data_IF_078222975127
#
_entry.id   IF_078222975127
#
_cell.length_a   1.000
_cell.length_b   1.000
_cell.length_c   1.000
_cell.angle_alpha   90.00
_cell.angle_beta   90.00
_cell.angle_gamma   90.00
#
_symmetry.space_group_name_H-M   'P 1'
#
loop_
_entity.id
_entity.type
_entity.pdbx_description
1 polymer ?
#
# COMPACT_ATOMS: atom_id res chain seq x y z
N UNK A 1 4.26 17.16 53.77
CA UNK A 1 4.41 17.31 52.50
C UNK A 1 4.21 18.83 52.13
N UNK A 2 5.52 19.61 51.72
CA UNK A 2 5.23 20.70 51.54
C UNK A 2 3.88 21.82 50.77
N UNK A 3 3.50 22.64 50.59
CA UNK A 3 2.66 23.43 49.91
C UNK A 3 3.29 23.66 48.84
N UNK A 4 4.70 24.09 48.36
CA UNK A 4 5.59 24.15 47.48
C UNK A 4 5.90 22.71 46.74
N UNK A 5 6.29 21.53 47.18
CA UNK A 5 6.07 20.48 47.07
C UNK A 5 4.74 20.18 45.93
N UNK A 6 4.17 20.16 47.05
CA UNK A 6 2.27 20.04 46.13
C UNK A 6 2.28 21.46 44.59
N UNK A 7 2.72 22.11 44.51
CA UNK A 7 2.28 23.18 43.52
C UNK A 7 3.49 22.47 42.58
N UNK A 8 4.96 22.13 42.60
CA UNK A 8 5.65 21.76 41.97
C UNK A 8 5.20 20.91 40.74
N UNK A 9 4.95 19.66 41.95
CA UNK A 9 4.15 18.19 41.04
C UNK A 9 2.76 18.65 40.55
N UNK A 10 2.02 19.34 40.90
CA UNK A 10 0.90 19.89 39.95
C UNK A 10 1.66 20.10 38.56
N UNK A 11 2.55 21.57 39.02
CA UNK A 11 3.34 22.29 37.70
C UNK A 11 3.76 21.73 36.64
N UNK A 12 4.22 20.27 37.11
CA UNK A 12 5.29 19.29 36.15
C UNK A 12 3.86 18.40 35.40
N UNK A 13 3.51 18.27 35.98
CA UNK A 13 2.10 17.19 35.89
C UNK A 13 0.82 18.07 34.54
N UNK A 14 1.05 19.55 34.63
CA UNK A 14 0.34 19.96 33.71
C UNK A 14 1.16 20.63 32.72
N UNK A 15 2.41 20.62 33.14
CA UNK A 15 3.53 20.47 31.35
C UNK A 15 3.49 19.56 31.18
N UNK A 16 4.14 18.12 31.49
CA UNK A 16 3.43 16.94 30.72
C UNK A 16 1.93 16.48 29.95
N UNK A 17 0.84 17.19 30.73
CA UNK A 17 -0.13 16.98 29.75
C UNK A 17 -0.62 17.87 28.75
N UNK A 18 0.40 19.48 29.18
CA UNK A 18 0.16 20.07 27.69
C UNK A 18 1.19 19.78 27.08
N UNK A 19 2.15 19.29 27.33
CA UNK A 19 3.00 18.23 25.74
C UNK A 19 2.57 17.46 25.09
N UNK A 20 1.67 16.53 25.47
CA UNK A 20 1.27 15.11 25.23
C UNK A 20 0.04 15.84 24.02
N UNK A 21 -0.81 16.71 24.91
CA UNK A 21 -2.04 17.09 24.11
C UNK A 21 -1.47 18.15 22.65
N UNK A 22 -0.39 19.02 22.86
CA UNK A 22 0.40 19.38 21.88
C UNK A 22 0.50 18.36 20.80
N UNK A 23 1.09 17.40 21.05
CA UNK A 23 2.00 16.51 20.25
C UNK A 23 0.51 15.80 19.91
N UNK A 24 -0.26 15.16 20.33
CA UNK A 24 -1.57 15.07 19.63
C UNK A 24 -2.39 15.28 18.71
N UNK A 25 -2.09 17.01 18.98
CA UNK A 25 -2.56 17.81 17.91
C UNK A 25 -2.07 17.42 16.38
N UNK A 26 -0.55 17.75 16.48
CA UNK A 26 -0.24 17.96 15.73
C UNK A 26 0.57 16.60 14.85
N UNK A 27 -0.01 15.47 15.83
CA UNK A 27 -0.15 14.15 15.16
C UNK A 27 -1.54 13.82 14.23
N UNK A 28 -2.64 14.32 15.09
CA UNK A 28 -3.86 14.62 13.80
C UNK A 28 -3.73 15.68 12.70
N UNK A 29 -3.20 16.65 13.05
CA UNK A 29 -2.70 17.19 11.46
C UNK A 29 -2.17 16.80 10.52
N UNK A 30 -0.83 16.00 11.08
CA UNK A 30 0.08 15.19 10.23
C UNK A 30 -1.19 14.10 9.53
N UNK A 31 -1.44 13.53 10.08
CA UNK A 31 -2.71 12.19 9.49
C UNK A 31 -3.81 13.07 8.56
N UNK A 32 -4.23 14.81 8.62
CA UNK A 32 -5.11 14.87 7.43
C UNK A 32 -4.44 15.32 6.28
N UNK A 33 -2.98 16.39 6.74
CA UNK A 33 -2.21 16.18 5.72
C UNK A 33 -1.86 14.93 5.04
N UNK A 34 -1.42 13.90 5.31
CA UNK A 34 -0.98 12.52 4.65
C UNK A 34 -2.20 11.90 4.15
N UNK A 35 -3.90 12.43 4.29
CA UNK A 35 -4.96 11.97 3.60
C UNK A 35 -5.03 12.81 2.52
N UNK A 36 -4.69 13.94 2.76
CA UNK A 36 -5.33 14.29 1.23
C UNK A 36 -3.73 14.61 0.31
N UNK A 37 -2.34 14.02 0.59
CA UNK A 37 -1.54 14.17 -0.11
C UNK A 37 -1.62 12.42 -0.90
N UNK A 38 -2.23 11.28 0.09
CA UNK A 38 -2.76 9.99 0.10
C UNK A 38 -3.61 9.94 -1.40
N UNK A 39 -4.88 10.84 -1.13
CA UNK A 39 -5.51 10.97 -2.47
C UNK A 39 -5.18 11.78 -3.87
N UNK A 40 -4.28 12.69 -3.73
CA UNK A 40 -3.63 13.63 -4.75
C UNK A 40 -2.45 12.07 -5.34
N UNK A 41 -2.20 11.76 -4.76
CA UNK A 41 -1.12 10.94 -5.18
C UNK A 41 -1.42 9.65 -5.97
N UNK A 42 -2.97 8.96 -5.47
CA UNK A 42 -3.55 8.28 -6.21
C UNK A 42 -4.41 8.54 -7.55
N UNK A 43 -4.46 9.84 -7.41
CA UNK A 43 -5.69 10.41 -8.40
C UNK A 43 -4.41 10.65 -9.37
N UNK A 44 -3.47 11.24 -9.12
CA UNK A 44 -2.29 11.74 -10.07
C UNK A 44 -1.36 10.56 -10.45
N UNK A 45 -1.11 9.85 -9.79
CA UNK A 45 -0.06 9.14 -10.31
C UNK A 45 -0.33 7.12 -10.35
N UNK A 46 -1.43 6.76 -8.94
CA UNK A 46 -1.63 5.32 -9.37
C UNK A 46 -2.75 5.06 -10.25
N UNK A 47 -4.08 5.75 -10.23
CA UNK A 47 -4.92 5.88 -11.04
C UNK A 47 -4.77 5.29 -12.43
N UNK A 48 -4.07 6.73 -13.28
CA UNK A 48 -3.68 7.12 -14.57
C UNK A 48 -2.72 5.72 -14.75
N UNK A 49 -1.63 5.30 -14.22
CA UNK A 49 -1.21 4.04 -14.92
C UNK A 49 -1.51 2.95 -14.45
N UNK A 50 -2.26 2.52 -13.22
CA UNK A 50 -3.28 1.57 -13.73
C UNK A 50 -4.30 1.27 -14.53
N UNK A 51 -5.19 2.43 -14.54
CA UNK A 51 -5.76 2.37 -16.04
C UNK A 51 -5.29 1.57 -17.50
N UNK A 52 -4.26 2.93 -17.36
CA UNK A 52 -3.10 2.65 -18.60
C UNK A 52 -2.54 1.16 -18.92
N UNK A 53 -2.10 0.78 -17.62
CA UNK A 53 -1.87 -0.73 -18.08
C UNK A 53 -3.12 -2.29 -17.99
N UNK A 54 -4.27 -1.77 -17.29
CA UNK A 54 -5.27 -2.43 -17.47
C UNK A 54 -5.77 -2.29 -19.23
N UNK A 55 -5.50 -1.28 -19.71
CA UNK A 55 -6.04 -1.25 -21.19
C UNK A 55 -5.33 -2.32 -21.63
N UNK A 56 -3.92 -2.07 -21.44
CA UNK A 56 -2.54 -3.22 -22.46
C UNK A 56 -2.81 -4.84 -22.28
N UNK A 57 -3.46 -4.68 -20.64
CA UNK A 57 -3.53 -6.27 -20.28
C UNK A 57 -4.38 -6.93 -20.94
N UNK A 58 -5.84 -6.25 -21.14
CA UNK A 58 -6.92 -6.34 -22.36
C UNK A 58 -6.47 -6.75 -23.70
N UNK A 59 -5.37 -6.12 -24.12
CA UNK A 59 -5.38 -5.75 -25.59
C UNK A 59 -4.38 -6.79 -25.91
N UNK A 60 -3.53 -7.32 -24.64
CA UNK A 60 -2.75 -8.87 -25.09
C UNK A 60 -3.41 -9.86 -24.50
N UNK A 61 -4.49 -10.17 -24.29
CA UNK A 61 -5.39 -11.57 -24.09
C UNK A 61 -4.90 -11.61 -21.89
N UNK A 62 -4.56 -11.05 -21.43
CA UNK A 62 -4.40 -11.08 -20.38
C UNK A 62 -5.58 -11.01 -19.26
N UNK A 63 -5.73 -11.48 -18.22
CA UNK A 63 -7.15 -11.51 -16.94
C UNK A 63 -6.13 -10.25 -16.08
N UNK A 64 -7.21 -9.55 -15.80
CA UNK A 64 -6.49 -8.40 -14.85
C UNK A 64 -7.74 -7.99 -14.41
N UNK A 65 -7.95 -7.11 -13.06
CA UNK A 65 -8.56 -5.78 -12.70
C UNK A 65 -8.05 -5.08 -11.85
N UNK A 66 -8.63 -3.87 -11.57
CA UNK A 66 -8.22 -2.80 -10.10
C UNK A 66 -9.14 -2.93 -9.44
N UNK A 67 -8.99 -2.93 -8.17
CA UNK A 67 -9.71 -3.05 -6.76
C UNK A 67 -9.09 -1.91 -6.33
N UNK A 68 -10.35 -0.89 -5.45
CA UNK A 68 -10.14 -0.31 -5.04
C UNK A 68 -10.99 -0.49 -2.99
N UNK A 69 -10.49 -0.27 -2.20
CA UNK A 69 -11.29 -0.59 -0.97
C UNK A 69 -10.45 -0.22 0.47
N UNK A 70 -11.12 -0.38 1.56
CA UNK A 70 -11.44 -0.86 2.81
C UNK A 70 -11.36 -2.05 3.83
N UNK A 71 -9.85 -2.15 3.71
CA UNK A 71 -9.70 -3.64 4.67
C UNK A 71 -10.05 -3.67 6.08
N UNK A 72 -10.82 -2.59 6.76
CA UNK A 72 -11.20 -2.31 8.02
C UNK A 72 -10.32 -1.50 8.59
N UNK A 73 -8.73 -1.50 8.26
CA UNK A 73 -7.73 -0.61 9.12
C UNK A 73 -7.59 0.27 8.09
N UNK A 74 -6.98 -0.02 6.56
CA UNK A 74 -6.49 1.08 5.71
C UNK A 74 -7.07 0.80 4.25
N UNK A 75 -7.07 2.43 3.88
CA UNK A 75 -7.87 2.34 2.41
C UNK A 75 -6.23 1.65 1.38
N UNK A 76 -6.95 1.21 0.56
CA UNK A 76 -6.18 0.37 -0.42
C UNK A 76 -6.32 0.68 -1.85
N UNK A 77 -5.67 0.43 -3.13
CA UNK A 77 -6.06 0.28 -4.05
C UNK A 77 -5.01 -0.88 -4.77
N UNK A 78 -5.27 -1.49 -5.74
CA UNK A 78 -4.82 -2.86 -6.20
C UNK A 78 -4.91 -3.13 -7.27
N UNK A 79 -3.80 -3.64 -8.02
CA UNK A 79 -3.77 -4.05 -9.50
C UNK A 79 -3.71 -5.79 -8.86
N UNK A 80 -4.70 -6.44 -9.85
CA UNK A 80 -4.66 -7.45 -9.96
C UNK A 80 -4.33 -8.37 -11.56
N UNK A 81 -3.09 -9.13 -11.53
CA UNK A 81 -2.94 -9.88 -12.46
C UNK A 81 -3.23 -11.27 -12.85
N UNK A 82 -2.98 -11.97 -13.68
CA UNK A 82 -3.24 -12.95 -14.31
C UNK A 82 -2.50 -13.17 -15.07
N UNK A 83 -1.58 -13.72 -14.79
CA UNK A 83 -0.11 -13.83 -16.36
C UNK A 83 -0.07 -15.14 -16.55
N UNK A 84 -1.34 -15.83 -16.87
CA UNK A 84 -1.91 -16.68 -18.63
C UNK A 84 -2.97 -16.69 -18.91
N UNK A 85 -2.82 -16.51 -20.55
CA UNK A 85 -3.41 -16.33 -21.60
C UNK A 85 -4.74 -17.70 -21.55
N UNK A 86 -5.77 -17.04 -22.30
CA UNK A 86 -6.99 -17.98 -22.35
C UNK A 86 -8.28 -17.14 -21.23
N UNK A 87 -9.19 -16.81 -21.37
CA UNK A 87 -10.18 -16.09 -20.72
C UNK A 87 -10.98 -16.83 -19.92
N UNK A 88 -10.58 -18.46 -19.93
CA UNK A 88 -11.26 -19.40 -19.30
C UNK A 88 -10.89 -19.42 -17.61
N UNK A 89 -11.51 -19.47 -16.88
CA UNK A 89 -11.01 -19.68 -15.55
C UNK A 89 -9.95 -18.74 -14.76
N UNK A 90 -10.88 -17.32 -14.47
CA UNK A 90 -10.56 -16.45 -12.99
C UNK A 90 -11.39 -17.26 -11.99
N UNK A 91 -11.20 -18.52 -12.00
CA UNK A 91 -11.79 -19.37 -10.44
C UNK A 91 -10.66 -19.06 -9.72
N UNK A 92 -11.32 -17.82 -8.61
CA UNK A 92 -10.53 -17.66 -7.59
C UNK A 92 -9.67 -17.88 -6.87
N UNK A 93 -9.01 -16.58 -7.11
CA UNK A 93 -7.92 -15.98 -6.17
C UNK A 93 -6.08 -17.14 -6.57
N UNK A 94 -6.18 -18.29 -6.61
CA UNK A 94 -4.92 -19.25 -7.07
C UNK A 94 -4.36 -18.43 -7.89
N UNK A 95 -4.49 -18.05 -9.01
CA UNK A 95 -3.40 -18.00 -9.55
C UNK A 95 -3.05 -16.57 -10.36
N UNK A 96 -3.72 -15.42 -9.39
CA UNK A 96 -3.54 -13.77 -9.57
C UNK A 96 -2.32 -13.41 -8.66
N UNK A 97 -1.54 -12.45 -9.32
CA UNK A 97 -0.63 -12.17 -8.61
C UNK A 97 -1.36 -10.38 -8.25
N UNK A 98 -0.45 -9.88 -7.16
CA UNK A 98 -0.99 -9.05 -6.97
C UNK A 98 0.13 -7.94 -6.57
N UNK A 99 -0.55 -6.15 -6.52
CA UNK A 99 0.25 -5.14 -5.87
C UNK A 99 -0.38 -4.43 -5.89
N UNK A 100 -0.38 -4.03 -4.15
CA UNK A 100 -1.60 -3.16 -3.50
C UNK A 100 -0.52 -2.41 -2.71
N UNK A 101 -1.24 -1.15 -3.02
CA UNK A 101 -0.99 0.19 -2.04
C UNK A 101 -1.43 0.67 -1.04
N UNK A 102 -1.85 0.66 -0.24
CA UNK A 102 -2.48 0.39 1.25
C UNK A 102 -1.87 1.97 2.34
N UNK A 103 -2.79 2.66 2.45
CA UNK A 103 -2.53 4.07 3.46
C UNK A 103 -2.63 3.06 4.69
N UNK A 104 -1.21 3.48 5.50
CA UNK A 104 -0.84 3.66 6.89
C UNK A 104 -0.87 4.87 7.52
N UNK A 105 -1.95 5.42 8.08
CA UNK A 105 -1.87 6.78 8.55
C UNK A 105 -1.17 6.76 9.60
N UNK A 106 -1.68 5.81 10.51
CA UNK A 106 -0.56 6.26 11.60
C UNK A 106 0.98 6.45 11.80
N UNK A 107 1.52 5.59 10.83
CA UNK A 107 3.21 6.45 10.29
C UNK A 107 2.57 7.20 9.63
N UNK A 108 2.04 8.40 8.76
CA UNK A 108 2.02 8.98 7.23
C UNK A 108 2.45 8.20 6.32
N UNK A 109 2.43 6.96 6.25
CA UNK A 109 3.34 6.34 4.81
C UNK A 109 2.46 5.66 3.88
N UNK A 110 2.62 5.35 2.71
CA UNK A 110 1.98 3.90 2.06
C UNK A 110 2.37 2.74 2.03
N UNK A 111 2.29 1.70 2.61
CA UNK A 111 2.62 0.66 1.96
C UNK A 111 2.54 -0.16 1.08
N UNK A 112 3.37 -0.71 0.54
CA UNK A 112 3.49 -1.48 -0.41
C UNK A 112 3.71 -2.84 -0.73
N UNK A 113 2.82 -3.64 -1.09
CA UNK A 113 3.12 -4.90 -1.27
C UNK A 113 2.73 -6.16 -2.54
N UNK A 114 3.89 -6.95 -3.08
CA UNK A 114 3.62 -7.60 -4.54
C UNK A 114 3.49 -9.05 -3.91
N UNK A 115 2.41 -9.81 -4.54
CA UNK A 115 2.76 -11.30 -4.12
C UNK A 115 2.16 -12.05 -5.34
N UNK A 116 3.12 -13.27 -5.70
CA UNK A 116 2.78 -13.35 -6.82
C UNK A 116 2.79 -15.30 -6.99
N UNK A 117 2.66 -15.78 -5.50
CA UNK A 117 2.03 -17.52 -5.06
C UNK A 117 1.26 -17.06 -3.78
N UNK A 118 -0.12 -17.31 -3.98
CA UNK A 118 -0.87 -17.08 -2.79
C UNK A 118 -0.64 -18.25 -2.06
N UNK A 119 0.29 -19.72 -2.39
CA UNK A 119 0.00 -20.88 -1.76
C UNK A 119 1.54 -20.74 -1.02
N UNK A 120 2.47 -20.14 -0.81
CA UNK A 120 3.44 -19.91 -0.09
C UNK A 120 3.46 -19.77 0.83
N UNK A 121 3.18 -20.24 2.25
CA UNK A 121 3.64 -20.81 3.67
C UNK A 121 4.10 -19.92 3.97
N UNK A 122 5.52 -19.94 3.51
CA UNK A 122 6.42 -18.85 4.15
C UNK A 122 6.60 -17.59 3.90
N UNK A 123 5.65 -17.25 2.89
CA UNK A 123 6.18 -15.68 2.11
C UNK A 123 7.07 -15.24 1.18
N UNK A 124 7.72 -16.49 0.55
CA UNK A 124 8.63 -16.78 -0.26
C UNK A 124 7.49 -15.92 -1.87
N UNK A 125 7.91 -14.96 -2.44
CA UNK A 125 7.40 -14.77 -3.68
C UNK A 125 6.76 -13.65 -3.01
N UNK A 126 6.89 -12.63 -2.08
CA UNK A 126 6.58 -11.51 -1.33
C UNK A 126 7.50 -10.67 -1.21
N UNK A 127 7.37 -9.30 -2.04
CA UNK A 127 7.95 -8.08 -2.02
C UNK A 127 7.30 -6.72 -1.46
N UNK A 128 7.54 -6.29 -0.22
CA UNK A 128 6.98 -4.88 -0.25
C UNK A 128 7.91 -3.86 1.19
N UNK A 129 7.41 -3.13 0.94
CA UNK A 129 8.05 -1.92 1.70
C UNK A 129 7.35 -0.57 2.24
N UNK A 130 7.46 0.03 2.98
CA UNK A 130 6.95 1.57 2.41
C UNK A 130 7.71 2.82 1.89
N UNK A 131 6.61 3.65 1.61
CA UNK A 131 7.10 5.01 1.04
C UNK A 131 6.26 5.79 1.43
N UNK A 132 7.03 7.38 1.17
CA UNK A 132 5.99 8.29 1.29
C UNK A 132 5.12 8.54 0.04
N UNK A 133 4.32 9.48 -0.02
CA UNK A 133 3.05 9.61 -0.74
C UNK A 133 4.02 10.84 -1.94
N UNK A 134 5.28 11.59 -1.51
CA UNK A 134 5.74 12.58 -2.17
C UNK A 134 6.86 12.06 -3.15
N UNK A 135 7.29 10.63 -2.64
CA UNK A 135 8.47 9.78 -3.27
C UNK A 135 7.68 8.82 -4.23
N UNK A 136 6.14 8.40 -4.41
CA UNK A 136 5.91 7.57 -5.35
C UNK A 136 5.31 8.57 -6.15
N UNK A 137 6.48 8.34 -7.17
CA UNK A 137 6.45 9.00 -8.42
C UNK A 137 5.86 8.52 -9.62
N UNK A 138 5.22 8.93 -10.78
CA UNK A 138 5.44 7.90 -12.29
C UNK A 138 6.45 7.15 -12.75
N UNK A 139 7.38 7.56 -12.48
CA UNK A 139 8.90 7.12 -12.82
C UNK A 139 9.02 5.85 -11.78
N UNK A 140 8.98 5.84 -10.63
CA UNK A 140 9.14 4.85 -9.47
C UNK A 140 7.60 4.00 -9.51
N UNK A 141 6.82 4.50 -9.96
CA UNK A 141 5.71 2.95 -10.04
C UNK A 141 5.77 2.52 -11.09
N UNK A 142 6.62 2.72 -12.31
CA UNK A 142 6.75 2.01 -13.87
C UNK A 142 7.93 1.03 -13.18
N UNK A 143 8.72 1.60 -12.85
CA UNK A 143 9.95 0.35 -12.80
C UNK A 143 9.34 -0.38 -11.83
N UNK A 144 8.63 -0.25 -10.43
CA UNK A 144 8.17 -1.17 -9.55
C UNK A 144 6.84 -1.84 -10.48
N UNK A 145 6.07 -1.64 -11.27
CA UNK A 145 5.16 -2.50 -12.48
C UNK A 145 6.03 -3.26 -13.33
N UNK A 146 7.01 -2.83 -13.52
CA UNK A 146 8.17 -3.48 -14.64
C UNK A 146 8.67 -4.73 -13.72
N UNK A 147 9.04 -4.07 -12.70
CA UNK A 147 9.36 -5.50 -11.91
C UNK A 147 8.52 -6.88 -11.27
N UNK A 148 7.06 -6.19 -11.03
CA UNK A 148 6.07 -6.77 -10.92
C UNK A 148 5.40 -8.18 -12.19
N UNK A 149 5.10 -7.40 -13.51
CA UNK A 149 5.21 -8.34 -14.48
C UNK A 149 6.23 -8.80 -14.53
N UNK A 150 7.22 -8.97 -14.33
CA UNK A 150 8.53 -9.84 -14.77
C UNK A 150 8.96 -11.01 -13.66
N UNK A 151 8.33 -10.70 -12.90
CA UNK A 151 8.33 -11.20 -11.46
C UNK A 151 6.90 -12.49 -11.79
N UNK A 152 5.67 -11.65 -11.95
CA UNK A 152 4.58 -12.47 -12.37
C UNK A 152 4.65 -13.35 -13.53
N UNK A 153 5.28 -13.01 -14.60
CA UNK A 153 5.23 -13.94 -15.55
C UNK A 153 6.63 -15.30 -15.24
N UNK A 154 7.45 -14.89 -14.57
CA UNK A 154 8.69 -16.28 -14.07
C UNK A 154 8.16 -16.93 -12.89
N UNK A 155 7.31 -17.05 -12.00
CA UNK A 155 6.90 -17.30 -11.16
C UNK A 155 5.65 -18.73 -12.03
N UNK A 156 5.04 -18.52 -13.16
CA UNK A 156 4.66 -19.70 -13.98
C UNK A 156 5.09 -20.41 -14.84
N UNK A 157 6.89 -19.88 -15.15
CA UNK A 157 7.21 -20.68 -15.81
C UNK A 157 8.04 -21.95 -14.89
N UNK A 158 8.11 -21.36 -13.48
CA UNK A 158 8.59 -22.63 -12.51
C UNK A 158 7.69 -23.58 -12.68
N UNK A 159 6.07 -23.26 -12.39
CA UNK A 159 5.10 -24.22 -11.99
C UNK A 159 4.86 -25.06 -13.41
N UNK A 160 5.31 -25.15 -14.36
CA UNK A 160 5.20 -25.49 -15.64
C UNK A 160 6.36 -26.66 -15.90
N UNK A 161 7.65 -26.51 -14.96
CA UNK A 161 8.58 -27.08 -15.32
C UNK A 161 9.04 -28.17 -13.88
N UNK A 162 7.93 -28.32 -13.42
CA UNK A 162 7.62 -29.81 -12.64
C UNK A 162 6.70 -30.88 -12.79
#
# INVERSE_FOLDING_TARGET
>A
MSIFSKAALKHEADLAAAKMAAQEQAARQARLDFREQYRQTLENVVRPQFAAVRKQMYEHDYDGKVEEGNDGWNDFIRLIFVPEKNRLAAHAGRDACMLTFAAIENSCLLEWTSAFDQRARDGSGKAGGTIACTDLTPQWLEATLGEFFDKSFGARVRKQGN
#
